data_IF_293926269146
#
_entry.id   IF_293926269146
#
_cell.length_a   1.000
_cell.length_b   1.000
_cell.length_c   1.000
_cell.angle_alpha   90.00
_cell.angle_beta   90.00
_cell.angle_gamma   90.00
#
_symmetry.space_group_name_H-M   'P 1'
#
loop_
_entity.id
_entity.type
_entity.pdbx_description
1 polymer ?
#
# COMPACT_ATOMS: atom_id res chain seq x y z
N UNK A 1 -12.87 -15.19 -3.82
CA UNK A 1 -11.62 -16.43 -3.98
C UNK A 1 -10.82 -16.27 -2.29
N UNK A 2 -10.42 -17.47 -2.40
CA UNK A 2 -10.26 -17.92 -0.79
C UNK A 2 -8.82 -17.92 -1.08
N UNK A 3 -7.89 -16.69 -0.87
CA UNK A 3 -6.53 -17.25 -0.92
C UNK A 3 -6.23 -16.21 -2.47
N UNK A 4 -6.42 -14.85 -2.49
CA UNK A 4 -6.04 -13.63 -3.30
C UNK A 4 -5.20 -12.76 -2.61
N UNK A 5 -4.17 -12.08 -3.18
CA UNK A 5 -3.44 -11.03 -2.67
C UNK A 5 -4.61 -9.81 -2.40
N UNK A 6 -4.46 -8.75 -2.29
CA UNK A 6 -5.33 -7.37 -1.75
C UNK A 6 -6.37 -7.00 -3.05
N UNK A 7 -7.64 -7.22 -2.16
CA UNK A 7 -8.56 -6.71 -3.12
C UNK A 7 -8.03 -6.04 -4.21
N UNK A 8 -8.19 -4.35 -3.51
CA UNK A 8 -7.64 -2.94 -4.63
C UNK A 8 -6.10 -2.87 -4.11
N UNK A 9 -5.53 -3.35 -4.75
CA UNK A 9 -3.74 -3.16 -5.07
C UNK A 9 -3.36 -2.38 -5.78
N UNK A 10 -2.89 -1.21 -5.64
CA UNK A 10 -2.24 -0.20 -6.33
C UNK A 10 -0.76 -0.53 -5.87
N UNK A 11 -0.21 -0.85 -7.75
CA UNK A 11 1.43 -1.12 -7.16
C UNK A 11 1.18 -2.55 -7.60
N UNK A 12 2.81 -3.07 -7.08
CA UNK A 12 4.26 -2.15 -6.76
C UNK A 12 4.79 -1.51 -8.00
N UNK A 13 4.16 -1.83 -9.26
CA UNK A 13 5.10 -1.06 -10.06
C UNK A 13 4.35 0.40 -10.07
N UNK A 14 4.71 1.09 -10.07
CA UNK A 14 4.35 2.70 -9.83
C UNK A 14 5.00 3.52 -10.67
N UNK A 15 5.76 3.28 -11.47
CA UNK A 15 6.47 4.32 -12.37
C UNK A 15 5.92 5.49 -12.89
N UNK A 16 4.93 4.68 -13.60
CA UNK A 16 4.00 5.34 -14.36
C UNK A 16 3.00 6.45 -13.57
N UNK A 17 3.37 6.67 -12.05
CA UNK A 17 2.17 6.98 -11.76
C UNK A 17 0.49 6.35 -11.69
N UNK A 18 -0.21 6.53 -10.66
CA UNK A 18 -1.75 6.13 -10.08
C UNK A 18 -2.39 7.37 -9.84
N UNK A 19 -3.47 7.98 -10.59
CA UNK A 19 -4.32 8.44 -9.50
C UNK A 19 -5.31 8.94 -10.07
N UNK A 20 -6.33 9.62 -9.81
CA UNK A 20 -7.92 9.77 -9.97
C UNK A 20 -9.09 8.34 -9.92
N UNK A 21 -8.75 7.53 -8.76
CA UNK A 21 -9.24 6.86 -8.84
C UNK A 21 -10.42 6.83 -7.67
N UNK A 22 -11.44 6.08 -8.15
CA UNK A 22 -12.19 6.17 -7.23
C UNK A 22 -13.18 4.57 -6.96
N UNK A 23 -13.12 3.91 -5.99
CA UNK A 23 -13.83 2.62 -5.63
C UNK A 23 -14.63 3.02 -4.55
N UNK A 24 -15.86 2.14 -4.74
CA UNK A 24 -17.17 2.58 -3.70
C UNK A 24 -18.30 1.22 -3.94
N UNK A 25 -18.86 1.14 -3.10
CA UNK A 25 -20.00 -0.19 -2.98
C UNK A 25 -19.26 -1.28 -3.04
N UNK A 26 -18.73 -1.52 -2.62
CA UNK A 26 -18.40 -2.80 -2.28
C UNK A 26 -18.09 -3.87 -0.77
N UNK A 27 -17.95 -4.94 -1.49
CA UNK A 27 -17.73 -6.23 -0.30
C UNK A 27 -16.77 -7.14 -0.70
N UNK A 28 -15.78 -6.84 0.35
CA UNK A 28 -15.03 -7.72 0.61
C UNK A 28 -14.59 -8.62 1.43
N UNK A 29 -14.82 -9.70 0.80
CA UNK A 29 -14.43 -11.33 2.08
C UNK A 29 -13.90 -12.59 2.28
N UNK A 30 -13.37 -12.64 3.05
CA UNK A 30 -12.10 -13.77 3.14
C UNK A 30 -10.70 -14.05 2.17
N UNK A 31 -10.36 -12.48 1.79
CA UNK A 31 -9.25 -12.49 1.17
C UNK A 31 -8.07 -11.90 2.32
N UNK A 32 -6.73 -11.87 1.88
CA UNK A 32 -5.74 -12.00 2.95
C UNK A 32 -5.54 -10.08 3.07
N UNK A 33 -5.90 -9.46 2.07
CA UNK A 33 -5.80 -8.05 2.74
C UNK A 33 -6.84 -7.06 1.89
N UNK A 34 -7.22 -6.03 2.56
CA UNK A 34 -8.28 -5.26 2.00
C UNK A 34 -7.70 -4.28 0.74
N UNK A 35 -7.65 -2.90 1.15
CA UNK A 35 -6.86 -1.56 0.59
C UNK A 35 -4.75 -2.22 1.10
N UNK A 36 -4.60 -2.35 -0.42
CA UNK A 36 -3.45 -2.40 -0.48
C UNK A 36 -3.02 -1.57 -1.40
N UNK A 37 -1.68 -0.36 -0.56
CA UNK A 37 -0.75 0.46 -1.28
C UNK A 37 0.73 0.07 -1.12
N UNK A 38 0.96 -0.36 -2.37
CA UNK A 38 2.68 -1.23 -2.17
C UNK A 38 3.62 -0.69 -2.77
N UNK A 39 4.49 -0.24 -2.99
CA UNK A 39 5.86 -0.05 -3.45
C UNK A 39 7.77 -0.37 -3.21
N UNK A 40 7.97 -0.19 -3.79
CA UNK A 40 9.81 -0.13 -3.67
C UNK A 40 10.58 0.94 -4.17
N UNK A 41 11.73 1.00 -3.01
CA UNK A 41 12.51 2.28 -3.25
C UNK A 41 12.78 2.18 -4.47
N UNK A 42 12.88 1.53 -6.05
CA UNK A 42 13.44 1.86 -6.78
C UNK A 42 12.70 1.97 -7.96
N UNK A 43 10.92 2.21 -7.68
CA UNK A 43 9.94 2.22 -8.48
C UNK A 43 9.59 3.64 -9.30
N UNK A 44 9.74 4.63 -8.44
CA UNK A 44 9.14 5.80 -8.37
C UNK A 44 7.81 6.25 -8.58
N UNK A 45 7.57 6.99 -9.00
CA UNK A 45 6.33 7.32 -9.97
C UNK A 45 5.45 8.01 -8.33
N UNK A 46 4.15 7.84 -8.52
CA UNK A 46 3.33 8.10 -7.04
C UNK A 46 1.64 7.20 -7.42
N UNK A 47 0.92 7.19 -6.43
CA UNK A 47 -0.18 6.56 -6.27
C UNK A 47 -1.24 8.15 -5.38
N UNK A 48 -2.03 8.79 -5.86
CA UNK A 48 -2.55 10.07 -5.37
C UNK A 48 -4.04 10.20 -5.57
N UNK A 49 -4.75 11.11 -5.17
CA UNK A 49 -6.07 11.51 -5.04
C UNK A 49 -6.89 10.20 -5.40
N UNK A 50 -6.87 9.11 -4.65
CA UNK A 50 -7.79 8.26 -4.63
C UNK A 50 -8.91 8.26 -3.44
N UNK A 51 -9.81 8.26 -3.94
CA UNK A 51 -11.10 8.08 -2.99
C UNK A 51 -11.61 6.70 -2.72
N UNK A 52 -11.81 6.00 -1.65
CA UNK A 52 -12.57 4.24 -1.68
C UNK A 52 -13.66 4.60 -0.48
N UNK A 53 -15.00 4.27 -0.64
CA UNK A 53 -16.02 4.73 0.12
C UNK A 53 -17.26 3.81 -0.11
N UNK A 54 -17.79 3.02 1.05
CA UNK A 54 -18.96 2.49 1.16
C UNK A 54 -18.24 0.97 1.09
N UNK A 55 -17.49 1.08 1.82
CA UNK A 55 -17.27 -0.53 1.21
C UNK A 55 -17.32 -1.61 3.17
N UNK A 56 -17.46 -2.90 2.39
CA UNK A 56 -17.53 -3.69 4.21
C UNK A 56 -16.76 -4.74 3.80
N UNK A 57 -15.55 -5.02 4.73
CA UNK A 57 -15.13 -6.39 4.88
C UNK A 57 -14.98 -6.82 5.98
N UNK A 58 -15.39 -8.45 5.49
CA UNK A 58 -15.53 -9.35 6.30
C UNK A 58 -14.25 -10.29 6.58
N UNK A 59 -14.09 -11.12 7.61
CA UNK A 59 -12.35 -12.20 7.53
C UNK A 59 -11.31 -11.35 6.88
N UNK A 60 -10.84 -10.15 6.85
CA UNK A 60 -10.22 -9.92 6.12
C UNK A 60 -8.99 -9.44 6.93
N UNK A 61 -7.79 -10.11 7.29
CA UNK A 61 -6.48 -10.38 8.34
C UNK A 61 -6.00 -8.98 8.49
N UNK A 62 -6.09 -7.70 6.80
CA UNK A 62 -4.90 -6.88 6.99
C UNK A 62 -6.41 -5.69 5.92
N UNK A 63 -7.20 -5.27 6.76
CA UNK A 63 -8.01 -4.39 5.88
C UNK A 63 -7.28 -3.16 5.35
N UNK A 64 -6.12 -2.57 5.76
CA UNK A 64 -5.71 -1.54 5.49
C UNK A 64 -4.13 -1.82 4.94
N UNK A 65 -3.35 -1.92 4.25
CA UNK A 65 -2.13 -2.03 3.92
C UNK A 65 -1.37 -1.43 3.32
N UNK A 66 -0.56 -0.08 3.77
CA UNK A 66 0.44 0.89 3.19
C UNK A 66 2.21 0.71 3.26
N UNK A 67 3.04 0.25 2.37
CA UNK A 67 4.19 0.23 2.30
C UNK A 67 4.82 0.51 1.05
N UNK A 68 6.15 1.57 1.47
CA UNK A 68 6.85 2.36 0.51
C UNK A 68 7.91 1.36 -0.12
N UNK A 69 8.56 0.10 0.86
CA UNK A 69 9.18 -0.76 0.40
C UNK A 69 9.03 -2.09 0.60
N UNK A 70 8.23 -2.56 -0.08
CA UNK A 70 7.49 -3.70 -0.51
C UNK A 70 8.91 -4.77 -0.70
N UNK A 71 8.71 -5.70 -0.58
CA UNK A 71 9.49 -6.56 -0.69
C UNK A 71 10.97 -6.17 -1.46
N UNK A 72 12.12 -5.78 -0.84
CA UNK A 72 13.39 -5.26 -1.11
C UNK A 72 14.30 -6.61 -1.95
N UNK A 73 13.95 -7.80 -1.80
CA UNK A 73 14.56 -8.73 -2.68
C UNK A 73 14.51 -8.28 -4.19
N UNK A 74 13.11 -8.06 -4.38
CA UNK A 74 12.49 -7.81 -6.34
C UNK A 74 13.12 -6.51 -5.64
N UNK A 75 13.38 -5.35 -5.40
CA UNK A 75 14.19 -3.95 -5.46
C UNK A 75 15.47 -4.13 -5.48
N UNK A 76 16.21 -4.99 -5.27
CA UNK A 76 18.05 -4.96 -5.19
C UNK A 76 17.93 -6.59 -6.09
N UNK A 77 17.35 -6.67 -7.08
CA UNK A 77 17.89 -8.25 -7.55
C UNK A 77 19.57 -7.36 -8.30
N UNK A 78 20.03 -9.29 -7.85
CA UNK A 78 21.17 -8.78 -8.73
C UNK A 78 22.15 -9.90 -9.73
N UNK A 79 22.63 -9.25 -10.94
CA UNK A 79 22.89 -10.11 -11.51
C UNK A 79 23.85 -11.24 -11.07
N UNK A 80 23.78 -12.16 -11.43
CA UNK A 80 24.94 -13.61 -10.91
C UNK A 80 26.04 -13.58 -11.51
N UNK A 81 27.14 -13.44 -10.31
CA UNK A 81 28.42 -12.81 -10.79
C UNK A 81 28.94 -13.78 -12.05
N UNK A 82 28.49 -15.44 -11.98
CA UNK A 82 28.74 -16.23 -12.99
C UNK A 82 28.34 -16.22 -14.60
N UNK A 83 27.21 -14.92 -14.43
CA UNK A 83 26.28 -14.52 -15.64
C UNK A 83 27.10 -13.65 -16.44
N UNK A 84 28.46 -14.75 -17.42
CA UNK A 84 28.61 -13.28 -18.25
C UNK A 84 28.33 -12.54 -19.42
N UNK A 85 26.95 -13.14 -19.79
CA UNK A 85 26.20 -12.20 -20.64
C UNK A 85 24.55 -11.97 -20.57
N UNK A 86 24.47 -11.19 -19.49
CA UNK A 86 23.10 -10.93 -18.37
C UNK A 86 22.09 -10.52 -19.98
N UNK A 87 20.67 -11.04 -19.84
CA UNK A 87 19.94 -10.51 -20.78
C UNK A 87 19.49 -8.93 -20.45
N UNK A 88 19.63 -8.15 -21.39
CA UNK A 88 19.60 -6.95 -21.33
C UNK A 88 18.55 -6.24 -20.54
N UNK A 89 17.38 -6.87 -20.56
CA UNK A 89 16.46 -6.15 -19.31
C UNK A 89 16.76 -7.02 -17.91
N UNK A 90 17.51 -7.53 -17.41
CA UNK A 90 18.48 -7.75 -16.33
C UNK A 90 19.05 -6.84 -15.89
N UNK A 91 19.94 -6.00 -16.90
CA UNK A 91 20.67 -5.14 -16.85
C UNK A 91 20.15 -3.45 -16.58
N UNK A 92 19.19 -3.48 -17.44
CA UNK A 92 18.33 -2.38 -16.68
C UNK A 92 17.85 -2.38 -15.68
N UNK A 93 17.30 -3.45 -14.73
CA UNK A 93 16.64 -3.78 -13.39
C UNK A 93 17.81 -3.55 -12.55
N UNK A 94 18.90 -4.00 -13.00
CA UNK A 94 20.15 -3.66 -11.64
C UNK A 94 21.04 -2.45 -11.76
N UNK A 95 20.95 -1.77 -12.74
CA UNK A 95 21.36 -0.24 -12.65
C UNK A 95 20.55 0.39 -11.57
N UNK A 96 21.71 0.82 -10.77
CA UNK A 96 20.99 2.09 -9.50
C UNK A 96 20.13 3.16 -10.07
N UNK A 97 19.29 3.44 -9.46
CA UNK A 97 18.38 4.68 -9.78
C UNK A 97 19.03 6.30 -9.10
N UNK A 98 19.38 6.73 -9.81
CA UNK A 98 20.02 7.91 -8.80
C UNK A 98 19.31 9.54 -10.00
N UNK A 99 19.53 10.15 -9.00
CA UNK A 99 19.56 10.31 -7.53
C UNK A 99 18.76 9.27 -7.01
N UNK A 100 18.79 8.93 -5.89
CA UNK A 100 17.98 7.79 -5.22
C UNK A 100 16.63 7.69 -4.76
N UNK A 101 16.19 9.44 -4.41
CA UNK A 101 15.17 9.84 -4.41
C UNK A 101 13.91 9.77 -5.56
N UNK A 102 14.45 9.46 -6.57
CA UNK A 102 14.08 9.29 -7.89
C UNK A 102 12.65 8.19 -8.00
N UNK A 103 13.92 7.23 -7.35
CA UNK A 103 12.93 5.75 -6.79
C UNK A 103 11.91 5.63 -5.83
N UNK A 104 11.62 6.78 -5.26
CA UNK A 104 10.69 6.54 -4.18
C UNK A 104 9.43 7.07 -4.46
N UNK A 105 8.32 5.69 -4.53
CA UNK A 105 6.67 6.50 -4.55
C UNK A 105 6.29 7.58 -3.91
N UNK A 106 5.64 7.93 -3.99
CA UNK A 106 5.00 9.40 -3.48
C UNK A 106 3.25 8.39 -3.36
N UNK A 107 3.22 8.40 -2.07
CA UNK A 107 1.34 7.92 -1.88
C UNK A 107 0.77 9.04 -0.93
N UNK A 108 -0.17 9.63 -1.89
CA UNK A 108 -1.16 11.11 -1.22
C UNK A 108 -1.74 11.07 -1.89
N UNK A 109 -2.53 12.17 -0.71
CA UNK A 109 -3.84 12.03 -1.09
C UNK A 109 -5.11 11.43 -1.22
N UNK A 110 -5.31 10.39 -0.30
CA UNK A 110 -5.92 9.27 -0.04
C UNK A 110 -7.41 9.71 0.96
N UNK A 111 -8.68 9.09 0.52
CA UNK A 111 -9.69 9.44 1.40
C UNK A 111 -10.34 7.88 1.02
N UNK A 112 -10.23 7.74 2.62
CA UNK A 112 -11.21 6.10 2.80
C UNK A 112 -12.31 6.30 3.88
N UNK A 113 -13.71 6.23 3.35
CA UNK A 113 -14.72 7.13 3.87
C UNK A 113 -15.90 5.87 4.06
N UNK A 114 -16.67 5.52 5.43
CA UNK A 114 -17.72 4.47 5.17
C UNK A 114 -17.47 3.44 5.13
N UNK A 115 -16.32 3.15 6.30
CA UNK A 115 -15.95 1.68 6.29
C UNK A 115 -16.24 1.37 7.16
N UNK A 116 -16.70 -0.36 6.86
CA UNK A 116 -17.25 -1.26 7.99
C UNK A 116 -16.39 -2.25 7.86
N UNK A 117 -15.84 -2.66 9.38
CA UNK A 117 -14.29 -4.07 9.07
C UNK A 117 -15.20 -5.49 9.92
N UNK A 118 -14.88 -6.40 10.02
CA UNK A 118 -15.47 -7.55 11.07
C UNK A 118 -14.51 -8.20 10.98
N UNK A 119 -14.09 -8.48 12.05
CA UNK A 119 -13.03 -9.76 12.13
C UNK A 119 -11.68 -9.64 10.99
N UNK A 120 -10.82 -8.88 11.72
CA UNK A 120 -9.72 -8.65 10.89
C UNK A 120 -8.30 -9.04 12.15
N UNK A 121 -7.65 -9.55 11.66
CA UNK A 121 -6.32 -9.37 12.16
C UNK A 121 -5.89 -8.59 12.96
N UNK A 122 -5.57 -7.50 11.85
CA UNK A 122 -4.39 -6.48 12.32
C UNK A 122 -5.01 -4.97 11.47
N UNK A 123 -6.01 -4.14 12.24
CA UNK A 123 -6.57 -3.13 11.32
C UNK A 123 -5.66 -2.44 9.99
N UNK A 124 -4.60 -1.68 11.02
CA UNK A 124 -3.10 -0.66 10.15
C UNK A 124 -2.30 -1.31 10.15
N UNK A 125 -1.81 -1.88 9.10
CA UNK A 125 -0.37 -1.94 8.51
C UNK A 125 0.25 -0.94 7.68
N UNK A 126 1.14 0.17 8.12
CA UNK A 126 1.40 1.14 7.11
C UNK A 126 2.80 1.47 7.72
N UNK A 127 3.23 1.63 6.98
CA UNK A 127 5.07 1.90 6.68
C UNK A 127 5.57 2.83 5.53
N UNK A 128 5.42 3.99 5.69
CA UNK A 128 6.20 5.35 4.52
C UNK A 128 8.13 5.23 5.06
N UNK A 129 8.80 5.78 4.14
CA UNK A 129 9.88 5.89 4.55
C UNK A 129 10.14 6.67 5.29
N UNK A 130 11.41 6.87 5.84
CA UNK A 130 11.85 8.40 6.93
C UNK A 130 12.21 9.64 5.78
N UNK A 131 12.54 9.26 4.48
CA UNK A 131 12.94 10.59 3.58
C UNK A 131 11.56 10.53 2.38
N UNK A 132 10.67 9.41 2.96
CA UNK A 132 9.53 9.66 1.62
C UNK A 132 7.96 9.38 2.78
N UNK A 133 7.47 9.69 3.42
CA UNK A 133 6.66 9.40 3.95
C UNK A 133 5.40 9.73 3.67
N UNK A 134 4.22 8.81 3.30
CA UNK A 134 3.11 8.54 3.41
C UNK A 134 2.33 9.86 3.65
N UNK A 135 1.63 10.73 2.66
CA UNK A 135 0.62 11.85 3.07
C UNK A 135 -0.12 11.94 2.77
N UNK A 136 -0.63 12.95 3.48
CA UNK A 136 -2.32 13.68 3.38
C UNK A 136 -3.42 12.85 2.98
N UNK A 137 -2.83 11.21 4.35
CA UNK A 137 -4.44 10.18 3.69
C UNK A 137 -5.72 10.66 5.13
N UNK A 138 -7.04 10.56 5.02
CA UNK A 138 -8.05 10.62 5.80
C UNK A 138 -8.70 9.79 5.61
N UNK A 139 -9.10 9.38 7.39
CA UNK A 139 -10.45 8.07 7.39
C UNK A 139 -11.22 9.10 7.99
N UNK A 140 -12.32 8.39 7.40
CA UNK A 140 -13.61 9.09 7.93
C UNK A 140 -15.18 8.24 8.18
N UNK A 141 -15.82 8.38 9.30
CA UNK A 141 -16.78 6.91 9.66
C UNK A 141 -16.18 5.79 8.88
N UNK A 142 -15.43 5.31 9.94
CA UNK A 142 -14.83 3.74 10.26
C UNK A 142 -14.97 3.26 10.88
N UNK A 143 -15.39 1.74 10.84
CA UNK A 143 -15.64 0.82 12.14
C UNK A 143 -15.28 -0.12 11.72
N UNK A 144 -14.31 -0.72 12.90
CA UNK A 144 -13.33 -2.14 12.66
C UNK A 144 -13.42 -2.57 13.98
N UNK A 145 -13.21 -3.94 13.76
CA UNK A 145 -13.40 -4.86 15.07
C UNK A 145 -12.40 -5.95 14.26
N UNK A 146 -11.30 -6.10 15.28
CA UNK A 146 -9.90 -6.96 15.07
C UNK A 146 -8.89 -7.56 16.37
N UNK A 147 -8.19 -7.98 15.88
CA UNK A 147 -7.05 -8.65 17.57
C UNK A 147 -6.47 -7.52 17.73
N UNK A 148 -5.58 -6.28 16.49
CA UNK A 148 -4.60 -5.61 16.80
C UNK A 148 -5.38 -4.38 15.79
N UNK A 149 -5.11 -3.01 16.83
CA UNK A 149 -4.81 -1.73 15.76
C UNK A 149 -4.03 -1.64 14.65
N UNK A 150 -2.68 -2.42 15.24
CA UNK A 150 -1.62 -2.17 14.03
C UNK A 150 -0.82 -0.76 14.37
N UNK A 151 0.10 -0.62 13.12
CA UNK A 151 0.72 0.55 13.35
C UNK A 151 0.80 1.47 12.09
N UNK A 152 0.93 2.94 12.47
CA UNK A 152 1.16 3.64 11.20
C UNK A 152 2.66 3.81 11.20
N UNK A 153 3.93 4.24 10.48
CA UNK A 153 5.17 4.85 10.57
C UNK A 153 5.30 5.76 9.52
N UNK A 154 6.13 6.72 10.03
CA UNK A 154 6.63 7.70 8.56
C UNK A 154 5.33 8.02 7.57
N UNK A 155 4.38 8.53 8.39
CA UNK A 155 3.48 9.27 8.10
C UNK A 155 3.00 10.25 8.49
N UNK A 156 2.32 11.42 7.52
CA UNK A 156 2.31 13.09 7.93
C UNK A 156 0.92 13.53 7.53
N UNK A 157 0.18 14.13 7.93
CA UNK A 157 -0.91 14.72 7.45
C UNK A 157 -1.96 13.67 7.49
N UNK A 158 -2.00 12.68 8.40
CA UNK A 158 -3.37 11.13 8.59
C UNK A 158 -4.30 12.07 9.78
N UNK A 159 -5.33 11.86 9.09
CA UNK A 159 -6.49 12.51 10.16
C UNK A 159 -7.49 11.29 9.58
N UNK A 160 -8.00 11.20 11.17
CA UNK A 160 -9.14 10.07 11.23
C UNK A 160 -10.60 10.77 12.47
N UNK A 161 -11.79 10.83 11.34
CA UNK A 161 -12.91 11.67 12.11
C UNK A 161 -13.92 10.17 11.72
N UNK A 162 -14.64 10.43 13.03
CA UNK A 162 -15.37 9.25 13.40
C UNK A 162 -14.76 7.91 13.17
N UNK A 163 -13.60 7.69 13.90
CA UNK A 163 -13.29 6.31 13.52
C UNK A 163 -13.21 5.58 14.97
N UNK A 164 -13.78 4.36 14.90
CA UNK A 164 -13.67 3.27 15.82
C UNK A 164 -12.94 2.40 15.88
N UNK A 165 -12.24 1.60 16.79
CA UNK A 165 -11.73 0.34 16.85
C UNK A 165 -11.68 -0.09 18.40
N UNK A 166 -12.42 -1.73 17.49
CA UNK A 166 -12.58 -2.49 18.71
C UNK A 166 -11.45 -3.46 18.34
N UNK A 167 -10.89 -3.64 19.62
CA UNK A 167 -9.95 -4.45 19.80
C UNK A 167 -9.50 -5.53 21.18
#
# INVERSE_FOLDING_TARGET
TRHGGGVLSFGSETSGGIRHVVAYRDRWVGTSEGLRFKSAKTRGGYVSDVLIRDIKMENVPLPFTFTLNWNPSYSYATIPKEMTNPPPHWVVMNTPVLPVERGYCEFSNIRIENVEIVNARRIFSATGLAEKPIVNVSFANVTAQGVDAGSIEYARNWTMRNVRLKT
#
